data_IF_212162741355
#
_entry.id   IF_212162741355
#
_cell.length_a   1.000
_cell.length_b   1.000
_cell.length_c   1.000
_cell.angle_alpha   90.00
_cell.angle_beta   90.00
_cell.angle_gamma   90.00
#
_symmetry.space_group_name_H-M   'P 1'
#
loop_
_entity.id
_entity.type
_entity.pdbx_description
1 polymer ?
#
# COMPACT_ATOMS: atom_id res chain seq x y z
N UNK A 1 17.14 -29.02 20.39
CA UNK A 1 17.06 -28.20 19.37
C UNK A 1 16.59 -26.62 19.44
N UNK A 2 15.89 -25.91 20.32
CA UNK A 2 14.77 -24.85 20.23
C UNK A 2 15.00 -23.75 19.60
N UNK A 3 14.17 -23.88 18.71
CA UNK A 3 14.21 -22.91 17.93
C UNK A 3 12.65 -21.51 18.29
N UNK A 4 13.63 -20.59 18.04
CA UNK A 4 13.49 -19.37 18.58
C UNK A 4 12.30 -18.89 17.67
N UNK A 5 11.31 -18.26 17.95
CA UNK A 5 9.93 -17.56 17.38
C UNK A 5 10.26 -16.97 16.60
N UNK A 6 11.14 -15.74 16.99
CA UNK A 6 12.15 -14.53 15.48
C UNK A 6 12.78 -15.27 14.38
N UNK A 7 13.52 -16.95 14.87
CA UNK A 7 13.69 -17.15 13.20
C UNK A 7 12.73 -17.74 13.06
N UNK A 8 11.68 -18.31 13.01
CA UNK A 8 10.20 -19.04 12.80
C UNK A 8 9.76 -18.10 11.47
N UNK A 9 9.66 -16.41 12.35
CA UNK A 9 9.32 -15.28 11.73
C UNK A 9 9.74 -15.13 10.52
N UNK A 10 11.17 -14.75 10.72
CA UNK A 10 12.25 -14.08 9.70
C UNK A 10 11.92 -15.03 8.22
N UNK A 11 11.50 -16.70 8.75
CA UNK A 11 11.61 -17.59 7.11
C UNK A 11 10.41 -17.38 6.47
N UNK A 12 9.15 -17.47 7.16
CA UNK A 12 7.89 -17.24 6.65
C UNK A 12 7.38 -15.49 6.80
N UNK A 13 8.04 -15.36 5.09
CA UNK A 13 6.83 -14.48 4.05
C UNK A 13 5.54 -14.42 4.35
N UNK A 14 5.07 -13.84 4.74
CA UNK A 14 3.68 -13.54 4.87
C UNK A 14 2.39 -14.14 4.03
N UNK A 15 1.97 -16.08 4.33
CA UNK A 15 1.54 -15.92 3.12
C UNK A 15 0.20 -15.42 3.49
N UNK A 16 -0.35 -15.08 1.86
CA UNK A 16 -1.40 -14.29 2.07
C UNK A 16 -2.80 -15.30 1.80
N UNK A 17 -3.54 -14.74 2.85
CA UNK A 17 -4.31 -15.69 3.37
C UNK A 17 -5.83 -15.59 1.97
N UNK A 18 -6.24 -16.69 1.73
CA UNK A 18 -7.45 -15.79 0.58
C UNK A 18 -8.67 -15.60 1.63
N UNK A 19 -9.10 -14.32 0.66
CA UNK A 19 -10.13 -13.37 1.36
C UNK A 19 -10.02 -12.77 2.65
N UNK A 20 -8.24 -12.45 2.86
CA UNK A 20 -7.81 -11.50 2.94
C UNK A 20 -7.09 -10.53 2.19
N UNK A 21 -7.41 -9.04 2.70
CA UNK A 21 -6.57 -7.84 1.79
C UNK A 21 -5.36 -8.54 2.02
N UNK A 22 -4.45 -7.71 1.28
CA UNK A 22 -2.62 -8.01 1.19
C UNK A 22 -2.81 -6.76 2.18
N UNK A 23 -1.59 -6.78 2.92
CA UNK A 23 -0.53 -6.34 4.03
C UNK A 23 -0.45 -5.09 3.16
N UNK A 24 0.07 -4.43 2.10
CA UNK A 24 -0.38 -3.37 1.36
C UNK A 24 -1.74 -2.90 1.31
N UNK A 25 -2.75 -3.52 0.45
CA UNK A 25 -3.93 -3.20 0.55
C UNK A 25 -4.52 -2.26 1.99
N UNK A 26 -4.33 -2.91 2.87
CA UNK A 26 -4.60 -2.39 4.32
C UNK A 26 -3.63 -1.33 4.47
N UNK A 27 -3.23 -1.12 4.43
CA UNK A 27 -1.90 0.02 4.79
C UNK A 27 -2.31 1.13 4.14
N UNK A 28 -3.31 1.43 2.38
CA UNK A 28 -3.79 1.90 1.73
C UNK A 28 -5.00 2.50 2.62
N UNK A 29 -6.05 1.65 2.81
CA UNK A 29 -7.28 2.12 3.51
C UNK A 29 -7.00 2.37 4.46
N UNK A 30 -6.19 2.39 5.53
CA UNK A 30 -5.65 3.00 7.16
C UNK A 30 -5.19 4.30 6.55
N UNK A 31 -4.29 4.81 5.31
CA UNK A 31 -3.93 6.18 4.86
C UNK A 31 -5.31 6.46 4.39
N UNK A 32 -6.19 6.26 3.74
CA UNK A 32 -7.40 6.54 3.29
C UNK A 32 -8.53 6.75 4.29
N UNK A 33 -8.22 6.27 5.40
CA UNK A 33 -9.32 6.44 6.33
C UNK A 33 -8.69 7.45 7.30
N UNK A 34 -7.23 7.74 7.43
CA UNK A 34 -6.99 8.82 8.12
C UNK A 34 -7.23 9.98 7.44
N UNK A 35 -7.14 10.62 5.79
CA UNK A 35 -7.71 11.31 5.17
C UNK A 35 -8.97 11.80 5.29
N UNK A 36 -9.99 10.74 5.61
CA UNK A 36 -11.41 11.12 5.31
C UNK A 36 -11.33 11.52 7.00
N UNK A 37 -11.10 11.34 7.98
CA UNK A 37 -11.39 11.81 9.60
C UNK A 37 -10.88 13.23 9.12
N UNK A 38 -10.14 13.79 8.19
CA UNK A 38 -9.65 15.05 8.34
C UNK A 38 -10.47 15.83 7.44
N UNK A 39 -11.50 15.34 6.27
CA UNK A 39 -12.54 15.64 5.51
C UNK A 39 -11.66 16.12 4.22
N UNK A 40 -10.76 14.86 4.14
CA UNK A 40 -9.98 14.88 3.21
C UNK A 40 -10.28 14.06 1.88
N UNK A 41 -11.03 13.83 0.53
CA UNK A 41 -11.07 13.07 -0.32
C UNK A 41 -9.85 12.15 -0.94
N UNK A 42 -9.79 11.73 -1.38
CA UNK A 42 -8.48 10.58 -2.56
C UNK A 42 -9.80 10.90 -4.16
N UNK A 43 -9.32 11.34 -4.76
CA UNK A 43 -9.50 12.06 -6.37
C UNK A 43 -9.50 10.61 -6.95
N UNK A 44 -9.90 10.22 -8.11
CA UNK A 44 -9.44 8.74 -8.84
C UNK A 44 -8.58 8.63 -9.53
N UNK A 45 -7.73 9.45 -9.27
CA UNK A 45 -6.16 9.50 -10.42
C UNK A 45 -5.28 9.09 -9.41
N UNK A 46 -5.55 9.48 -8.00
CA UNK A 46 -4.76 9.01 -7.01
C UNK A 46 -5.32 7.70 -6.09
N UNK A 47 -6.39 7.34 -6.27
CA UNK A 47 -6.84 5.87 -6.00
C UNK A 47 -5.92 4.88 -7.54
N UNK A 48 -6.20 5.11 -8.55
CA UNK A 48 -6.04 4.16 -9.41
C UNK A 48 -4.28 4.21 -9.27
N UNK A 49 -3.45 4.93 -8.69
CA UNK A 49 -2.04 4.82 -8.60
C UNK A 49 -1.95 4.11 -7.37
N UNK A 50 -2.98 4.01 -6.23
CA UNK A 50 -2.46 3.42 -4.93
C UNK A 50 -3.14 1.66 -5.28
N UNK A 51 -3.78 1.66 -6.51
CA UNK A 51 -4.18 -0.05 -6.80
C UNK A 51 -3.05 -0.16 -7.73
N UNK A 52 -2.37 0.60 -8.56
CA UNK A 52 -1.12 0.12 -9.29
C UNK A 52 -0.34 -0.34 -7.91
N UNK A 53 -0.11 -0.15 -6.91
CA UNK A 53 1.11 -0.27 -5.63
C UNK A 53 0.60 -1.34 -4.98
N UNK A 54 -0.61 -1.49 -4.94
CA UNK A 54 -1.82 -2.73 -4.25
C UNK A 54 -1.02 -3.91 -5.30
N UNK A 55 -1.36 -3.89 -6.93
CA UNK A 55 -1.36 -5.10 -7.96
C UNK A 55 0.27 -5.50 -7.72
N UNK A 56 1.25 -4.51 -7.47
CA UNK A 56 2.83 -4.27 -7.69
C UNK A 56 2.98 -4.00 -8.81
N UNK A 57 2.37 -2.75 -9.36
CA UNK A 57 2.72 -2.50 -11.13
C UNK A 57 3.64 -1.17 -10.96
N UNK A 58 3.07 -0.70 -9.92
CA UNK A 58 4.25 -0.01 -9.49
C UNK A 58 4.62 0.52 -7.96
N UNK A 59 5.57 1.43 -7.91
CA UNK A 59 6.57 0.98 -6.68
C UNK A 59 5.69 1.98 -5.96
N UNK A 60 6.00 2.43 -4.76
CA UNK A 60 5.77 3.89 -3.73
C UNK A 60 6.05 5.38 -4.69
N UNK A 61 7.71 5.49 -5.07
CA UNK A 61 8.36 6.18 -5.41
C UNK A 61 8.24 6.37 -6.83
N UNK A 62 7.59 5.25 -7.54
CA UNK A 62 7.21 5.69 -9.19
C UNK A 62 5.80 5.87 -9.00
N UNK A 63 4.91 5.66 -8.11
CA UNK A 63 3.64 6.60 -8.01
C UNK A 63 3.92 8.10 -7.01
N UNK A 64 4.72 8.50 -6.35
CA UNK A 64 4.98 9.54 -6.22
C UNK A 64 5.73 10.77 -7.46
N UNK A 65 6.43 9.47 -7.92
CA UNK A 65 7.19 10.55 -9.29
C UNK A 65 5.97 10.90 -10.25
N UNK A 66 5.03 9.77 -10.35
CA UNK A 66 3.98 10.43 -11.27
C UNK A 66 2.74 11.60 -10.51
N UNK A 67 2.50 11.31 -9.36
CA UNK A 67 1.56 12.29 -8.66
C UNK A 67 2.51 13.88 -8.96
N UNK A 68 3.56 13.70 -8.86
CA UNK A 68 4.40 15.33 -8.86
C UNK A 68 4.34 15.69 -10.55
N UNK A 69 4.68 14.69 -11.28
CA UNK A 69 4.53 14.93 -13.01
C UNK A 69 3.10 15.60 -13.46
N UNK A 70 1.83 15.03 -12.59
CA UNK A 70 0.35 15.17 -12.96
C UNK A 70 0.57 16.50 -12.29
N UNK A 71 0.83 16.83 -11.03
CA UNK A 71 1.05 18.42 -10.26
C UNK A 71 2.22 19.37 -11.30
N UNK A 72 2.38 18.99 -11.77
CA UNK A 72 3.81 19.75 -12.69
C UNK A 72 3.82 20.15 -13.89
N UNK A 73 2.93 20.01 -14.79
CA UNK A 73 1.92 19.80 -15.46
C UNK A 73 0.84 21.03 -16.65
N UNK A 74 1.52 21.51 -15.01
CA UNK A 74 0.29 23.23 -15.55
C UNK A 74 0.91 24.50 -15.53
#
# INVERSE_FOLDING_TARGET
MMVTFIEKLADEKPVPVPGQPSPMQQAMDYANASLALEGLEVDAHQRDRQQQVIDGKLTIAEAIAQARADHGAE
#
